data_IF_257799980917
#
_entry.id   IF_257799980917
#
_cell.length_a   1.000
_cell.length_b   1.000
_cell.length_c   1.000
_cell.angle_alpha   90.00
_cell.angle_beta   90.00
_cell.angle_gamma   90.00
#
_symmetry.space_group_name_H-M   'P 1'
#
loop_
_entity.id
_entity.type
_entity.pdbx_description
1 polymer ?
#
# COMPACT_ATOMS: atom_id res chain seq x y z
N UNK A 1 -37.68 -44.40 -1.22
CA UNK A 1 -36.82 -44.56 -2.78
C UNK A 1 -35.63 -43.01 -2.28
N UNK A 2 -34.75 -43.17 -2.29
CA UNK A 2 -33.82 -41.98 -1.77
C UNK A 2 -33.11 -41.82 -2.91
N UNK A 3 -32.83 -40.67 -2.90
CA UNK A 3 -31.58 -40.12 -4.66
C UNK A 3 -30.85 -39.41 -3.92
N UNK A 4 -29.72 -40.14 -4.47
CA UNK A 4 -28.15 -39.51 -4.21
C UNK A 4 -28.06 -38.59 -5.25
N UNK A 5 -27.71 -37.51 -5.19
CA UNK A 5 -26.29 -36.52 -6.20
C UNK A 5 -25.30 -36.93 -5.94
N UNK A 6 -24.97 -37.07 -7.00
CA UNK A 6 -23.30 -37.37 -7.38
C UNK A 6 -22.67 -35.99 -7.96
N UNK A 7 -21.90 -35.58 -7.47
CA UNK A 7 -20.98 -34.17 -7.80
C UNK A 7 -20.14 -34.73 -9.31
N UNK A 8 -20.33 -33.84 -10.53
CA UNK A 8 -19.66 -33.94 -11.84
C UNK A 8 -18.52 -33.34 -11.80
N UNK A 9 -17.15 -33.89 -12.09
CA UNK A 9 -15.68 -33.32 -12.45
C UNK A 9 -15.71 -32.66 -13.38
N UNK A 10 -14.73 -32.00 -13.44
CA UNK A 10 -14.13 -30.87 -14.07
C UNK A 10 -13.50 -31.36 -15.44
N UNK A 11 -13.44 -31.04 -16.74
CA UNK A 11 -12.53 -31.48 -17.61
C UNK A 11 -11.96 -30.16 -18.10
N UNK A 12 -10.72 -30.19 -18.96
CA UNK A 12 -9.87 -29.35 -19.28
C UNK A 12 -10.11 -28.70 -20.58
N UNK A 13 -10.16 -27.54 -21.06
CA UNK A 13 -10.14 -27.13 -22.10
C UNK A 13 -9.13 -27.11 -23.32
N UNK A 14 -9.63 -27.24 -24.51
CA UNK A 14 -8.45 -27.67 -25.55
C UNK A 14 -8.38 -26.20 -26.39
N UNK A 15 -7.01 -25.48 -26.59
CA UNK A 15 -6.81 -24.90 -27.08
C UNK A 15 -6.05 -25.09 -28.52
N UNK A 16 -6.70 -24.99 -29.78
CA UNK A 16 -6.74 -25.11 -30.74
C UNK A 16 -5.22 -23.69 -31.12
N UNK A 17 -4.81 -23.74 -32.04
CA UNK A 17 -3.79 -22.94 -32.52
C UNK A 17 -3.69 -22.82 -33.88
N UNK A 18 -4.60 -21.52 -34.58
CA UNK A 18 -4.76 -21.96 -35.88
C UNK A 18 -3.27 -20.75 -36.34
N UNK A 19 -2.40 -21.37 -37.18
CA UNK A 19 -1.13 -20.87 -37.61
C UNK A 19 -1.78 -20.41 -39.01
N UNK A 20 -2.03 -19.26 -39.09
CA UNK A 20 -1.96 -18.39 -40.46
C UNK A 20 -1.06 -17.60 -41.43
N UNK A 21 -0.46 -17.90 -42.11
CA UNK A 21 1.19 -17.88 -42.70
C UNK A 21 1.02 -16.44 -42.79
N UNK A 22 1.47 -14.90 -41.92
CA UNK A 22 1.65 -14.10 -41.92
C UNK A 22 2.94 -13.51 -41.81
N UNK A 23 3.77 -14.31 -41.01
CA UNK A 23 5.28 -14.13 -40.88
C UNK A 23 6.35 -14.10 -42.24
N UNK A 24 5.58 -15.12 -42.78
CA UNK A 24 6.99 -14.81 -44.04
C UNK A 24 6.85 -13.68 -44.57
N UNK A 25 5.98 -12.94 -44.98
CA UNK A 25 5.80 -11.78 -46.31
C UNK A 25 6.46 -10.27 -45.11
N UNK A 26 6.06 -10.19 -44.21
CA UNK A 26 7.08 -9.67 -43.36
C UNK A 26 8.48 -10.08 -43.21
N UNK A 27 8.92 -10.71 -42.72
CA UNK A 27 10.04 -11.24 -42.88
C UNK A 27 10.81 -11.32 -44.11
N UNK A 28 10.15 -11.47 -45.09
CA UNK A 28 10.81 -10.79 -46.65
C UNK A 28 11.29 -9.14 -46.82
N UNK A 29 10.00 -8.69 -46.58
CA UNK A 29 10.15 -7.35 -47.10
C UNK A 29 11.54 -6.83 -46.11
N UNK A 30 11.33 -7.04 -44.71
CA UNK A 30 12.39 -6.88 -43.79
C UNK A 30 13.58 -6.96 -44.24
N UNK A 31 14.05 -8.20 -44.86
CA UNK A 31 15.18 -9.21 -45.42
C UNK A 31 15.53 -7.68 -46.85
N UNK A 32 14.84 -7.82 -47.55
CA UNK A 32 14.58 -6.30 -48.70
C UNK A 32 15.14 -5.40 -48.07
N UNK A 33 14.92 -4.51 -47.27
CA UNK A 33 14.66 -3.41 -46.46
C UNK A 33 16.32 -3.58 -46.08
N UNK A 34 16.34 -4.45 -45.60
CA UNK A 34 18.01 -4.62 -44.68
C UNK A 34 19.08 -4.74 -45.58
N UNK A 35 19.05 -5.40 -46.51
CA UNK A 35 19.66 -5.55 -48.17
C UNK A 35 19.94 -4.18 -48.53
N UNK A 36 18.79 -3.27 -48.66
CA UNK A 36 19.13 -2.14 -49.75
C UNK A 36 20.06 -1.41 -48.76
N UNK A 37 19.90 -1.36 -47.31
CA UNK A 37 20.48 -0.43 -46.44
C UNK A 37 21.49 -0.51 -45.97
N UNK A 38 22.10 -1.88 -46.34
CA UNK A 38 24.05 -2.34 -46.39
C UNK A 38 24.22 -2.40 -47.60
N UNK A 39 23.66 -1.91 -48.12
CA UNK A 39 24.14 -2.11 -49.47
C UNK A 39 24.55 -0.30 -49.91
N UNK A 40 23.86 0.23 -49.21
CA UNK A 40 24.25 2.01 -49.40
C UNK A 40 24.89 2.61 -48.42
N UNK A 41 25.48 1.45 -47.35
CA UNK A 41 26.46 1.27 -46.29
C UNK A 41 27.50 0.96 -47.02
N UNK A 42 28.00 -0.04 -47.62
CA UNK A 42 28.80 -0.49 -48.15
C UNK A 42 29.40 0.65 -49.44
N UNK A 43 28.44 1.29 -50.02
CA UNK A 43 28.48 2.42 -51.31
C UNK A 43 29.17 3.52 -50.72
N UNK A 44 28.76 3.85 -49.20
CA UNK A 44 29.17 4.97 -48.75
C UNK A 44 30.25 4.86 -48.43
N UNK A 45 31.05 3.89 -47.72
CA UNK A 45 32.07 3.58 -47.28
C UNK A 45 33.40 3.37 -48.21
N UNK A 46 32.84 3.54 -49.38
CA UNK A 46 34.08 3.00 -50.12
C UNK A 46 33.93 4.69 -51.67
N UNK A 47 33.43 5.68 -50.70
CA UNK A 47 33.54 7.11 -51.75
C UNK A 47 33.88 8.33 -50.78
N UNK A 48 34.41 8.11 -49.63
CA UNK A 48 35.21 9.22 -49.19
C UNK A 48 36.85 9.64 -48.39
N UNK A 49 37.77 9.61 -49.47
CA UNK A 49 38.99 10.45 -49.25
C UNK A 49 38.78 11.87 -50.29
N UNK A 50 38.61 12.76 -48.85
CA UNK A 50 38.84 14.30 -49.39
C UNK A 50 38.59 14.85 -48.84
N UNK A 51 40.17 15.49 -47.26
CA UNK A 51 40.24 17.04 -47.05
C UNK A 51 38.87 18.32 -46.80
N UNK A 52 38.90 18.69 -45.69
CA UNK A 52 38.96 20.06 -46.02
C UNK A 52 38.56 20.30 -44.23
N UNK A 53 39.06 21.00 -43.54
CA UNK A 53 39.31 21.39 -42.25
C UNK A 53 37.99 23.05 -42.41
N UNK A 54 37.60 23.11 -40.93
CA UNK A 54 37.35 24.72 -40.47
C UNK A 54 35.91 25.21 -40.26
N UNK A 55 35.63 24.76 -38.55
CA UNK A 55 35.25 25.65 -38.18
C UNK A 55 33.11 26.54 -37.80
N UNK A 56 32.80 26.16 -36.91
CA UNK A 56 32.80 27.13 -35.84
C UNK A 56 31.50 26.14 -35.00
N UNK A 57 31.93 26.65 -33.64
CA UNK A 57 30.99 26.94 -32.29
C UNK A 57 29.54 26.09 -32.45
N UNK A 58 29.18 24.97 -31.15
CA UNK A 58 28.21 25.09 -30.29
C UNK A 58 27.80 24.33 -29.54
N UNK A 59 27.98 24.49 -28.00
CA UNK A 59 27.57 23.97 -27.17
C UNK A 59 28.70 23.18 -26.57
N UNK A 60 28.83 23.37 -24.96
CA UNK A 60 29.99 22.28 -24.02
C UNK A 60 29.08 21.06 -24.15
N UNK A 61 28.46 20.04 -24.41
CA UNK A 61 27.52 19.15 -24.19
C UNK A 61 28.91 18.23 -24.11
N UNK A 62 29.19 17.86 -22.48
CA UNK A 62 30.11 16.82 -22.03
C UNK A 62 29.27 15.93 -22.96
N UNK A 63 30.60 15.28 -23.47
CA UNK A 63 30.29 13.79 -24.30
C UNK A 63 29.97 12.75 -22.99
N UNK A 64 29.27 12.61 -22.05
CA UNK A 64 29.27 11.54 -21.60
C UNK A 64 29.64 10.02 -21.95
N UNK A 65 30.86 9.89 -21.80
CA UNK A 65 31.26 8.56 -21.75
C UNK A 65 29.83 7.62 -21.70
N UNK A 66 29.55 6.87 -22.80
CA UNK A 66 28.78 6.15 -22.93
C UNK A 66 29.05 4.67 -21.68
N UNK A 67 29.52 4.40 -20.77
CA UNK A 67 29.91 3.18 -19.86
C UNK A 67 28.83 2.40 -20.32
N UNK A 68 29.35 1.23 -20.93
CA UNK A 68 28.03 -0.10 -21.05
C UNK A 68 27.40 -0.16 -20.52
N UNK A 69 26.45 0.44 -20.20
CA UNK A 69 25.43 -0.10 -19.24
C UNK A 69 24.85 -1.50 -19.11
N UNK A 70 24.82 -2.05 -18.45
CA UNK A 70 25.00 -3.48 -17.78
C UNK A 70 23.60 -4.10 -18.83
N UNK A 71 23.80 -5.14 -19.39
CA UNK A 71 22.71 -5.25 -20.23
C UNK A 71 21.97 -5.56 -19.12
N UNK A 72 20.71 -4.91 -18.85
CA UNK A 72 19.78 -5.10 -17.58
C UNK A 72 18.72 -5.82 -18.74
N UNK A 73 18.37 -6.87 -18.43
CA UNK A 73 16.99 -7.94 -19.04
C UNK A 73 15.98 -6.55 -18.46
N UNK A 74 15.42 -6.04 -19.48
CA UNK A 74 14.06 -5.99 -19.41
C UNK A 74 12.28 -6.80 -19.05
N UNK A 75 12.09 -6.05 -17.98
CA UNK A 75 10.81 -7.15 -17.58
C UNK A 75 9.86 -6.25 -17.81
N UNK A 76 8.88 -6.16 -18.31
CA UNK A 76 7.82 -5.05 -18.83
C UNK A 76 6.61 -5.59 -18.52
N UNK A 77 6.20 -5.33 -17.62
CA UNK A 77 4.45 -5.70 -17.26
C UNK A 77 3.85 -4.62 -17.97
N UNK A 78 2.56 -5.09 -18.59
CA UNK A 78 1.54 -4.02 -19.02
C UNK A 78 0.24 -4.30 -18.39
N UNK A 79 -0.41 -3.18 -17.62
CA UNK A 79 -1.60 -3.29 -17.40
C UNK A 79 -2.44 -2.03 -18.20
N UNK A 80 -3.75 -2.47 -18.84
CA UNK A 80 -4.06 -1.32 -19.53
C UNK A 80 -3.41 -0.54 -20.49
N UNK A 81 -3.60 0.96 -20.38
CA UNK A 81 -2.80 1.80 -21.37
C UNK A 81 -1.33 2.18 -20.52
N UNK A 82 -0.47 1.44 -19.58
CA UNK A 82 0.50 1.75 -18.96
C UNK A 82 1.23 0.57 -18.38
N UNK A 83 2.79 0.65 -18.78
CA UNK A 83 3.50 -0.40 -18.52
C UNK A 83 4.53 0.14 -17.47
N UNK A 84 5.09 -0.62 -16.78
CA UNK A 84 5.67 -0.85 -15.58
C UNK A 84 7.13 -1.28 -16.21
N UNK A 85 8.38 -1.65 -16.36
CA UNK A 85 10.04 -2.50 -16.39
C UNK A 85 10.01 -2.14 -15.09
N UNK A 86 9.80 -3.83 -14.60
CA UNK A 86 10.25 -4.61 -13.13
C UNK A 86 11.54 -4.16 -12.85
N UNK A 87 12.48 -4.53 -13.92
CA UNK A 87 13.83 -4.69 -13.96
C UNK A 87 14.60 -3.47 -13.26
N UNK A 88 14.09 -2.16 -13.15
CA UNK A 88 14.11 -1.00 -12.63
C UNK A 88 14.08 -1.46 -11.10
N UNK A 89 13.51 -2.05 -10.44
CA UNK A 89 13.37 -2.51 -9.17
C UNK A 89 14.20 -4.07 -8.74
N UNK A 90 14.72 -3.56 -7.40
CA UNK A 90 15.46 -4.88 -7.26
C UNK A 90 14.12 -5.74 -6.19
N UNK A 91 14.46 -6.84 -5.84
CA UNK A 91 14.03 -8.44 -5.71
C UNK A 91 12.86 -8.29 -3.97
N UNK A 92 13.56 -7.34 -3.39
CA UNK A 92 13.24 -6.63 -2.08
C UNK A 92 12.08 -5.38 -1.87
N UNK A 93 12.39 -4.93 -3.45
CA UNK A 93 11.48 -3.29 -3.73
C UNK A 93 9.86 -4.01 -2.93
N UNK A 94 9.31 -2.88 -2.18
CA UNK A 94 7.71 -3.22 -1.43
C UNK A 94 6.73 -3.13 -2.69
N UNK A 95 5.86 -3.46 -3.06
CA UNK A 95 4.81 -3.62 -4.03
C UNK A 95 4.36 -1.73 -4.38
N UNK A 96 4.72 -1.05 -3.42
CA UNK A 96 4.06 0.41 -3.50
C UNK A 96 4.57 1.27 -4.23
N UNK A 97 6.44 1.31 -4.15
CA UNK A 97 7.20 2.13 -5.57
C UNK A 97 6.51 1.40 -6.37
N UNK A 98 6.68 0.31 -6.91
CA UNK A 98 6.37 -0.09 -8.28
C UNK A 98 4.86 -0.03 -8.69
N UNK A 99 3.69 0.20 -8.06
CA UNK A 99 2.65 0.76 -8.47
C UNK A 99 2.87 2.16 -8.29
N UNK A 100 3.25 2.99 -7.82
CA UNK A 100 3.44 4.36 -7.57
C UNK A 100 3.85 4.68 -9.14
N UNK A 101 5.08 3.76 -9.12
CA UNK A 101 6.07 4.17 -10.61
C UNK A 101 4.90 4.07 -11.99
N UNK A 102 3.91 2.97 -11.53
CA UNK A 102 2.84 2.10 -12.65
C UNK A 102 1.73 4.02 -12.78
N UNK A 103 1.51 4.44 -11.95
CA UNK A 103 0.89 5.36 -11.80
C UNK A 103 1.24 6.66 -12.55
N UNK A 104 2.65 6.87 -12.45
CA UNK A 104 2.94 7.95 -13.10
C UNK A 104 3.73 7.51 -14.42
N UNK A 105 3.72 6.36 -14.79
CA UNK A 105 3.96 6.08 -16.58
C UNK A 105 3.13 6.71 -17.52
N UNK A 106 2.81 8.11 -17.38
CA UNK A 106 1.95 8.07 -18.77
C UNK A 106 2.86 8.28 -19.92
N UNK A 107 2.28 8.36 -21.26
CA UNK A 107 3.05 8.33 -22.38
C UNK A 107 3.55 9.79 -22.49
N UNK A 108 3.01 10.86 -21.88
CA UNK A 108 3.38 12.14 -22.22
C UNK A 108 4.84 12.69 -21.48
N UNK A 109 5.23 11.98 -20.94
CA UNK A 109 6.19 12.42 -19.06
C UNK A 109 7.44 11.42 -19.15
N UNK A 110 8.55 11.52 -19.75
CA UNK A 110 9.93 10.66 -19.35
C UNK A 110 9.78 9.96 -17.91
N UNK A 111 9.77 8.64 -18.01
CA UNK A 111 9.93 8.14 -16.38
C UNK A 111 11.15 9.00 -15.29
N UNK A 112 10.39 9.39 -14.27
CA UNK A 112 11.74 9.89 -13.09
C UNK A 112 12.35 8.63 -12.72
N UNK A 113 13.52 8.63 -12.34
CA UNK A 113 14.72 8.07 -11.40
C UNK A 113 13.87 7.61 -10.03
N UNK A 114 13.56 6.75 -9.61
CA UNK A 114 13.56 6.26 -8.38
C UNK A 114 14.41 5.88 -7.27
N UNK A 115 14.97 7.68 -6.74
CA UNK A 115 15.84 7.33 -5.81
C UNK A 115 15.35 6.80 -4.55
N UNK A 116 15.99 6.01 -4.21
CA UNK A 116 16.19 5.12 -2.89
C UNK A 116 15.72 6.65 -1.44
N UNK A 117 14.83 6.03 -0.83
CA UNK A 117 14.66 7.27 0.31
C UNK A 117 15.56 6.13 1.26
N UNK A 118 16.54 7.58 1.71
CA UNK A 118 17.31 6.99 2.92
C UNK A 118 15.96 6.92 4.27
N UNK A 119 16.40 5.68 4.86
CA UNK A 119 15.42 5.01 6.10
C UNK A 119 15.52 6.20 6.94
N UNK A 120 14.65 6.33 7.39
CA UNK A 120 14.39 7.76 8.43
C UNK A 120 15.12 7.17 9.72
N UNK A 121 16.02 8.25 9.81
CA UNK A 121 16.95 7.76 11.64
C UNK A 121 16.37 7.02 12.76
N UNK A 122 16.57 6.05 13.06
CA UNK A 122 16.54 5.23 14.35
C UNK A 122 16.19 6.28 15.64
N UNK A 123 14.79 6.62 16.25
CA UNK A 123 14.47 7.71 17.25
C UNK A 123 15.74 7.52 18.39
N UNK A 124 16.15 8.35 19.46
CA UNK A 124 16.79 8.11 20.88
C UNK A 124 16.14 7.67 21.37
N UNK A 125 16.21 7.04 22.50
CA UNK A 125 15.31 6.58 23.42
C UNK A 125 16.25 7.39 24.46
N UNK A 126 15.60 8.32 24.90
CA UNK A 126 15.62 9.11 26.35
C UNK A 126 14.89 8.70 27.01
N UNK A 127 15.00 7.84 28.29
CA UNK A 127 14.55 7.57 29.62
C UNK A 127 13.58 8.91 29.87
N UNK A 128 12.66 8.39 30.65
CA UNK A 128 11.76 9.31 31.19
C UNK A 128 12.07 9.46 33.10
N UNK A 129 13.50 10.24 33.26
CA UNK A 129 13.76 10.11 34.56
C UNK A 129 12.72 11.00 35.19
N UNK A 130 12.45 11.27 36.16
CA UNK A 130 11.44 12.48 37.00
C UNK A 130 11.82 13.55 36.93
N UNK A 131 12.92 13.62 36.81
CA UNK A 131 13.76 15.08 37.53
C UNK A 131 14.30 16.23 36.02
N UNK A 132 13.81 15.60 34.95
CA UNK A 132 13.72 16.68 34.01
C UNK A 132 12.72 17.74 33.83
N UNK A 133 13.21 18.43 34.03
CA UNK A 133 12.39 19.84 34.16
C UNK A 133 11.37 19.91 32.56
N UNK A 134 10.33 19.67 33.28
CA UNK A 134 8.84 20.25 32.33
C UNK A 134 8.64 21.23 31.29
N UNK A 135 10.09 22.01 31.36
CA UNK A 135 10.16 23.12 30.21
C UNK A 135 10.93 22.88 29.03
N UNK A 136 10.33 21.39 28.77
CA UNK A 136 10.81 21.19 26.76
C UNK A 136 10.73 19.54 26.91
N UNK A 137 9.65 20.10 26.98
CA UNK A 137 8.80 18.16 26.58
C UNK A 137 8.39 17.99 25.32
N UNK A 138 9.31 17.76 24.39
CA UNK A 138 9.37 17.24 22.93
C UNK A 138 8.61 16.09 22.62
N UNK A 139 8.43 15.10 23.31
CA UNK A 139 7.52 14.29 23.00
C UNK A 139 6.91 13.48 24.31
N UNK A 140 5.79 12.73 24.36
CA UNK A 140 5.00 12.32 25.59
C UNK A 140 5.73 10.63 25.86
N UNK A 141 5.07 10.21 27.09
CA UNK A 141 5.56 9.07 27.39
C UNK A 141 4.96 7.78 26.91
N UNK A 142 5.38 6.49 26.27
CA UNK A 142 4.97 5.25 25.86
C UNK A 142 3.64 5.36 26.92
N UNK A 143 2.93 4.71 26.39
CA UNK A 143 1.63 4.28 27.29
C UNK A 143 2.28 2.66 27.85
N UNK A 144 1.41 2.81 29.31
CA UNK A 144 1.99 1.86 30.70
C UNK A 144 1.95 0.23 30.32
N UNK A 145 0.65 0.10 29.96
CA UNK A 145 0.09 -1.12 28.88
C UNK A 145 0.17 -1.24 27.48
N UNK A 146 0.15 -2.58 26.73
CA UNK A 146 -0.11 -2.30 25.34
C UNK A 146 -1.49 -2.21 25.52
N UNK A 147 -1.86 -1.84 23.89
CA UNK A 147 -3.18 -2.53 23.56
C UNK A 147 -3.95 -3.10 23.17
N UNK A 148 -4.96 -2.75 24.24
CA UNK A 148 -6.05 -3.61 24.63
C UNK A 148 -7.33 -2.76 24.02
N UNK A 149 -7.90 -3.85 23.45
CA UNK A 149 -9.68 -3.53 22.86
C UNK A 149 -10.08 -2.25 23.55
N UNK A 150 -10.74 -1.56 22.52
CA UNK A 150 -11.48 -0.54 22.86
C UNK A 150 -12.98 -0.83 23.45
N UNK A 151 -13.56 -2.17 22.86
CA UNK A 151 -14.92 -2.63 23.09
C UNK A 151 -14.52 -3.08 23.92
N UNK A 152 -15.96 -2.95 25.06
CA UNK A 152 -16.24 -3.90 26.14
C UNK A 152 -16.54 -4.85 25.77
N UNK A 153 -16.48 -5.90 26.75
CA UNK A 153 -16.69 -7.60 26.81
C UNK A 153 -17.89 -7.27 26.88
N UNK A 154 -18.92 -8.28 26.16
CA UNK A 154 -20.27 -8.47 25.57
C UNK A 154 -20.61 -8.67 27.47
N UNK A 155 -21.77 -8.14 27.88
CA UNK A 155 -22.74 -8.54 28.90
C UNK A 155 -23.35 -9.89 28.75
N UNK A 156 -23.65 -10.54 30.08
CA UNK A 156 -24.10 -12.00 30.20
C UNK A 156 -25.35 -11.81 29.68
N UNK A 157 -26.25 -10.92 29.03
CA UNK A 157 -27.34 -10.74 28.64
C UNK A 157 -27.01 -10.65 27.02
N UNK A 158 -25.72 -10.39 26.83
CA UNK A 158 -25.34 -10.31 24.99
C UNK A 158 -24.48 -11.52 24.72
N UNK A 159 -24.37 -12.36 25.41
CA UNK A 159 -23.62 -13.74 25.31
C UNK A 159 -25.16 -14.57 24.98
N UNK A 160 -25.64 -14.26 24.45
CA UNK A 160 -26.58 -15.67 23.78
C UNK A 160 -25.93 -16.52 22.95
N UNK A 161 -26.28 -17.68 23.96
CA UNK A 161 -26.06 -19.26 22.13
C UNK A 161 -27.04 -19.05 21.45
N UNK A 162 -27.03 -19.25 20.26
CA UNK A 162 -27.43 -19.92 19.34
C UNK A 162 -28.61 -20.48 19.09
N UNK A 163 -29.03 -21.17 20.14
CA UNK A 163 -29.24 -22.17 20.69
C UNK A 163 -30.79 -21.92 21.64
N UNK A 164 -30.65 -21.14 22.43
CA UNK A 164 -31.55 -20.71 23.17
C UNK A 164 -32.27 -19.33 22.17
N UNK A 165 -32.31 -19.25 21.26
CA UNK A 165 -33.77 -18.45 20.57
C UNK A 165 -35.07 -18.81 20.94
N UNK A 166 -35.79 -18.87 21.46
CA UNK A 166 -36.89 -19.30 21.55
C UNK A 166 -38.01 -18.74 20.07
N UNK A 167 -38.19 -19.81 18.98
CA UNK A 167 -38.51 -19.34 17.54
C UNK A 167 -40.06 -19.42 17.96
N UNK A 168 -40.79 -20.36 18.96
CA UNK A 168 -42.26 -20.56 19.64
C UNK A 168 -42.70 -19.09 19.79
N UNK A 169 -43.49 -18.48 18.69
CA UNK A 169 -44.30 -17.62 19.28
C UNK A 169 -45.70 -17.60 19.54
N UNK A 170 -45.92 -19.08 19.33
CA UNK A 170 -47.51 -19.19 19.55
C UNK A 170 -47.47 -19.56 21.12
N UNK A 171 -46.85 -19.96 21.93
CA UNK A 171 -47.15 -20.88 23.26
C UNK A 171 -46.41 -20.03 24.24
N UNK A 172 -45.71 -18.68 23.60
CA UNK A 172 -44.95 -17.71 25.05
C UNK A 172 -45.94 -16.30 24.61
N UNK A 173 -46.76 -16.11 26.16
CA UNK A 173 -47.66 -14.80 25.43
C UNK A 173 -46.20 -13.35 25.72
N UNK A 174 -46.78 -12.92 24.46
CA UNK A 174 -45.43 -11.97 24.35
C UNK A 174 -45.42 -10.87 25.96
N UNK A 175 -44.04 -10.61 26.27
CA UNK A 175 -43.98 -9.88 27.31
C UNK A 175 -45.05 -8.42 27.17
N UNK A 176 -45.49 -7.95 28.49
CA UNK A 176 -46.24 -6.75 28.38
C UNK A 176 -45.22 -5.00 27.75
N UNK A 177 -45.52 -4.52 27.20
CA UNK A 177 -44.70 -3.36 26.23
C UNK A 177 -43.68 -2.39 27.72
N UNK A 178 -44.74 -2.31 28.55
CA UNK A 178 -43.99 -2.22 30.17
C UNK A 178 -43.19 -2.29 30.67
N UNK A 179 -43.55 -4.07 30.46
CA UNK A 179 -41.86 -4.84 31.31
C UNK A 179 -41.11 -4.43 30.36
N UNK A 180 -41.49 -4.67 29.16
CA UNK A 180 -40.29 -5.01 27.79
C UNK A 180 -39.17 -3.86 27.70
N UNK A 181 -40.07 -2.31 28.19
CA UNK A 181 -39.52 -1.14 28.03
C UNK A 181 -38.56 -1.07 29.62
N UNK A 182 -38.90 -1.35 30.26
CA UNK A 182 -38.30 -1.33 31.23
C UNK A 182 -36.84 -1.86 31.56
N UNK A 183 -37.17 -3.16 31.41
CA UNK A 183 -35.95 -4.23 30.93
C UNK A 183 -34.55 -3.79 29.95
N UNK A 184 -35.54 -3.10 28.86
CA UNK A 184 -34.59 -2.20 28.26
C UNK A 184 -33.55 -1.49 28.72
N UNK A 185 -34.75 -0.47 29.10
CA UNK A 185 -33.77 0.95 29.57
C UNK A 185 -32.61 0.40 30.84
N UNK A 186 -33.06 -0.48 31.37
CA UNK A 186 -32.26 -1.04 32.35
C UNK A 186 -30.90 -1.69 31.60
N UNK A 187 -31.17 -2.27 31.03
CA UNK A 187 -29.84 -3.56 30.29
C UNK A 187 -29.37 -1.76 29.44
N UNK A 188 -29.85 -1.01 28.38
CA UNK A 188 -29.22 0.03 28.30
C UNK A 188 -28.29 1.18 28.91
N UNK A 189 -28.51 0.92 30.51
CA UNK A 189 -28.04 1.61 31.32
C UNK A 189 -26.69 0.83 31.76
N UNK A 190 -26.73 -0.49 31.76
CA UNK A 190 -25.69 -0.98 31.94
C UNK A 190 -24.74 -1.04 30.86
N UNK A 191 -25.10 -1.30 29.78
CA UNK A 191 -24.21 -0.65 28.79
C UNK A 191 -23.43 0.04 28.85
N UNK A 192 -23.92 1.30 28.58
CA UNK A 192 -23.05 2.60 28.56
C UNK A 192 -22.47 2.56 29.76
N UNK A 193 -22.67 2.33 31.38
CA UNK A 193 -21.93 2.10 32.37
C UNK A 193 -20.72 1.45 32.10
N UNK A 194 -20.65 -0.01 31.24
CA UNK A 194 -19.42 -0.82 30.69
C UNK A 194 -18.58 -0.23 30.29
N UNK A 195 -19.49 0.61 29.02
CA UNK A 195 -18.60 1.35 27.63
C UNK A 195 -17.70 2.67 28.41
N UNK A 196 -18.47 3.07 29.20
CA UNK A 196 -17.76 4.30 30.12
C UNK A 196 -16.54 3.91 30.87
N UNK A 197 -16.38 2.56 31.55
CA UNK A 197 -15.57 1.75 32.77
C UNK A 197 -15.02 1.39 31.42
N UNK A 198 -14.52 1.27 30.65
CA UNK A 198 -13.91 0.55 29.35
C UNK A 198 -12.80 1.59 28.87
N UNK A 199 -13.55 3.23 28.32
CA UNK A 199 -12.90 3.73 28.14
C UNK A 199 -11.82 4.51 29.08
N UNK A 200 -12.78 4.85 30.57
CA UNK A 200 -11.75 5.04 31.65
C UNK A 200 -10.41 4.07 31.87
N UNK A 201 -10.65 2.92 31.55
CA UNK A 201 -9.27 1.90 31.98
C UNK A 201 -8.30 1.67 30.73
N UNK A 202 -9.31 2.16 29.07
CA UNK A 202 -8.49 2.59 28.32
C UNK A 202 -7.44 4.05 28.63
N UNK A 203 -7.62 4.87 29.01
CA UNK A 203 -7.21 6.09 29.38
C UNK A 203 -6.64 6.00 30.58
N UNK A 204 -6.56 5.24 31.79
CA UNK A 204 -5.55 5.13 32.52
C UNK A 204 -3.88 4.60 31.63
N UNK A 205 -4.37 3.89 30.70
CA UNK A 205 -2.91 3.95 30.04
C UNK A 205 -2.06 4.75 30.07
N UNK A 206 -2.38 6.48 29.84
CA UNK A 206 -1.89 7.07 29.11
C UNK A 206 -1.77 8.31 30.56
N UNK A 207 -2.04 7.78 31.80
CA UNK A 207 -2.11 8.46 32.77
C UNK A 207 -0.73 9.71 33.57
N UNK A 208 0.66 8.70 32.98
CA UNK A 208 1.40 9.97 33.05
C UNK A 208 1.58 10.72 31.90
N UNK A 209 1.23 10.38 30.55
CA UNK A 209 1.15 11.68 29.90
C UNK A 209 -0.35 12.44 30.08
N UNK A 210 -0.92 12.40 30.40
CA UNK A 210 -2.34 13.12 31.38
C UNK A 210 -1.80 14.31 32.18
N UNK A 211 -0.83 13.84 33.07
CA UNK A 211 -0.57 14.44 34.44
C UNK A 211 0.48 14.94 33.05
N UNK A 212 1.54 15.49 32.57
CA UNK A 212 2.30 15.94 32.34
C UNK A 212 1.67 16.98 31.29
N UNK A 213 0.68 16.57 30.42
CA UNK A 213 -0.48 17.86 29.50
C UNK A 213 -0.97 18.45 30.50
N UNK A 214 -1.65 18.16 31.59
CA UNK A 214 -2.09 18.76 32.88
C UNK A 214 -1.15 20.23 33.63
N UNK A 215 0.18 19.26 33.94
CA UNK A 215 1.33 20.38 34.65
C UNK A 215 1.51 21.51 33.84
N UNK A 216 1.65 21.20 32.23
CA UNK A 216 2.15 22.21 30.91
C UNK A 216 0.71 23.01 30.74
N UNK A 217 -0.41 22.63 31.16
CA UNK A 217 -1.42 23.52 30.96
C UNK A 217 -1.73 24.56 32.20
N UNK A 218 -1.61 23.88 33.13
CA UNK A 218 -1.43 25.09 34.80
C UNK A 218 -0.60 26.20 33.92
N UNK A 219 0.89 25.46 34.01
CA UNK A 219 1.84 26.11 33.87
C UNK A 219 1.46 27.36 32.94
N UNK A 220 0.89 26.69 31.52
CA UNK A 220 0.71 27.94 30.46
C UNK A 220 -0.65 28.61 30.69
N UNK A 221 -1.00 28.57 32.03
CA UNK A 221 -2.19 29.59 32.56
C UNK A 221 -1.85 30.29 33.54
N UNK A 222 -0.49 29.98 34.41
CA UNK A 222 -0.39 31.19 35.18
C UNK A 222 0.65 32.08 34.53
N UNK A 223 1.27 31.51 33.55
CA UNK A 223 2.10 32.56 32.87
C UNK A 223 1.46 33.57 32.42
N UNK A 224 0.42 33.28 31.76
CA UNK A 224 -0.28 34.35 31.37
C UNK A 224 -1.52 35.54 32.13
N UNK A 225 -1.15 35.37 33.63
CA UNK A 225 -1.85 36.19 34.58
C UNK A 225 -0.34 37.15 34.67
#
# INVERSE_FOLDING_TARGET
MTKKRRLSGSSPVKVEIKEENTMGIDYLMAKGRLKGVLKQLIENSSEEDSDSSTDKRYSRKRKAERVPQPYHHTYVMKLFDRSVDLARFEEDTPLYPICRAWMQNQPKNPQTIVKRRVSTPEPEERSWNEDDSLTEVTRLPAPSRPFETRIPSPLPEQQQNKDNINLNYDECEAPEKEVLIQTHLERWAKVKRKWIQTAAKNEERYAKSTEILKAIYTNAQDVAE
#
